data_IF_174692935949
#
_entry.id   IF_174692935949
#
_cell.length_a   1.000
_cell.length_b   1.000
_cell.length_c   1.000
_cell.angle_alpha   90.00
_cell.angle_beta   90.00
_cell.angle_gamma   90.00
#
_symmetry.space_group_name_H-M   'P 1'
#
loop_
_entity.id
_entity.type
_entity.pdbx_description
1 polymer ?
#
# COMPACT_ATOMS: atom_id res chain seq x y z
N UNK A 1 -7.10 -0.64 7.71
CA UNK A 1 -5.90 0.28 8.26
C UNK A 1 -5.09 -0.70 7.64
N UNK A 2 -4.07 -0.25 7.27
CA UNK A 2 -2.16 -1.24 7.38
C UNK A 2 -1.95 -1.02 8.49
N UNK A 3 -1.83 -1.97 9.17
CA UNK A 3 -1.02 -2.15 10.23
C UNK A 3 0.19 -1.98 10.33
N UNK A 4 1.05 -1.40 11.22
CA UNK A 4 2.57 -1.52 10.92
C UNK A 4 3.00 -2.99 10.70
N UNK A 5 2.51 -3.84 10.87
CA UNK A 5 2.84 -5.59 10.82
C UNK A 5 2.93 -5.82 9.27
N UNK A 6 2.20 -4.92 8.62
CA UNK A 6 2.05 -5.44 7.38
C UNK A 6 3.02 -5.15 6.04
N UNK A 7 3.77 -4.04 6.57
CA UNK A 7 4.72 -3.79 6.12
C UNK A 7 6.45 -3.98 6.73
N UNK A 8 7.32 -3.61 5.81
CA UNK A 8 8.60 -3.91 6.26
C UNK A 8 9.28 -2.87 6.94
N UNK A 9 8.16 -1.84 7.74
CA UNK A 9 8.87 -0.91 8.07
C UNK A 9 9.61 -1.63 9.61
N UNK A 10 11.17 -1.52 9.56
CA UNK A 10 12.10 -1.62 10.88
C UNK A 10 11.39 -1.41 12.22
N UNK A 11 11.42 -2.42 13.15
CA UNK A 11 11.81 -2.02 14.46
C UNK A 11 12.03 -3.09 15.43
N UNK A 12 12.29 -2.55 16.53
CA UNK A 12 13.10 -3.33 18.02
C UNK A 12 12.20 -4.44 18.18
N UNK A 13 12.78 -6.01 18.36
CA UNK A 13 11.64 -6.79 19.14
C UNK A 13 12.23 -6.61 20.74
N UNK A 14 10.64 -6.84 21.34
CA UNK A 14 10.44 -6.42 22.55
C UNK A 14 11.51 -7.46 23.27
N UNK A 15 11.64 -8.72 23.02
CA UNK A 15 12.09 -9.69 23.12
C UNK A 15 13.34 -10.14 22.57
N UNK A 16 14.75 -10.20 22.12
CA UNK A 16 15.57 -10.69 21.24
C UNK A 16 16.00 -11.77 22.08
N UNK A 17 16.43 -13.17 21.31
CA UNK A 17 17.26 -13.94 21.84
C UNK A 17 18.94 -13.73 22.16
N UNK A 18 19.64 -14.43 22.30
CA UNK A 18 21.19 -14.58 22.50
C UNK A 18 21.70 -14.92 21.34
N UNK A 19 21.46 -15.79 20.69
CA UNK A 19 21.76 -15.85 18.96
C UNK A 19 21.87 -14.26 18.19
N UNK A 20 20.45 -13.37 18.48
CA UNK A 20 19.97 -12.59 17.31
C UNK A 20 20.97 -11.09 18.57
N UNK A 21 21.00 -11.12 19.84
CA UNK A 21 21.95 -10.46 20.43
C UNK A 21 23.36 -10.30 20.16
N UNK A 22 24.12 -11.33 20.05
CA UNK A 22 25.75 -11.87 19.29
C UNK A 22 25.51 -11.89 17.94
N UNK A 23 24.53 -11.44 16.99
CA UNK A 23 24.75 -11.67 15.83
C UNK A 23 24.54 -10.24 14.98
N UNK A 24 23.46 -9.64 15.71
CA UNK A 24 23.11 -8.17 15.29
C UNK A 24 23.87 -6.76 16.32
N UNK A 25 23.98 -6.98 17.58
CA UNK A 25 23.88 -6.06 18.40
C UNK A 25 25.92 -5.92 18.96
N UNK A 26 26.63 -7.03 18.97
CA UNK A 26 27.68 -7.21 18.96
C UNK A 26 28.46 -6.19 18.55
N UNK A 27 29.34 -4.99 18.81
CA UNK A 27 30.02 -4.08 18.12
C UNK A 27 31.21 -4.43 17.35
N UNK A 28 31.83 -3.96 16.47
CA UNK A 28 32.93 -4.56 15.54
C UNK A 28 34.05 -4.04 16.30
N UNK A 29 34.82 -4.23 15.88
CA UNK A 29 36.81 -3.30 16.62
C UNK A 29 36.63 -2.14 16.02
N UNK A 30 36.08 -2.28 14.40
CA UNK A 30 35.92 -0.98 14.02
C UNK A 30 34.93 0.29 14.97
N UNK A 31 33.69 0.06 15.51
CA UNK A 31 32.48 0.57 16.01
C UNK A 31 32.97 1.07 17.27
N UNK A 32 33.71 0.02 17.92
CA UNK A 32 34.47 0.46 19.35
C UNK A 32 35.41 1.18 19.35
N UNK A 33 35.94 1.22 18.41
CA UNK A 33 37.04 2.26 18.02
C UNK A 33 36.53 3.88 17.88
N UNK A 34 35.55 3.62 16.77
CA UNK A 34 35.03 4.86 16.54
C UNK A 34 34.05 5.14 18.02
N UNK A 35 33.53 5.03 18.63
CA UNK A 35 33.20 5.06 20.20
C UNK A 35 33.53 5.70 20.80
N UNK A 36 34.96 5.26 20.96
CA UNK A 36 36.23 5.63 22.17
C UNK A 36 36.66 7.04 21.81
N UNK A 37 36.80 7.13 20.10
CA UNK A 37 37.29 8.49 19.94
C UNK A 37 35.91 9.68 19.77
N UNK A 38 35.06 9.46 19.71
CA UNK A 38 33.84 10.28 19.79
C UNK A 38 33.36 11.05 21.10
N UNK A 39 33.38 9.61 21.94
CA UNK A 39 32.73 9.49 23.44
C UNK A 39 33.73 9.62 24.31
N UNK A 40 33.75 11.12 24.94
CA UNK A 40 34.64 11.56 26.15
C UNK A 40 34.15 10.77 27.58
N UNK A 41 33.32 10.48 27.50
CA UNK A 41 33.30 9.50 28.38
C UNK A 41 32.57 8.12 28.83
N UNK A 42 32.80 7.09 29.26
CA UNK A 42 32.09 5.95 29.28
C UNK A 42 30.62 6.09 28.98
N UNK A 43 29.60 7.37 29.71
CA UNK A 43 28.46 7.06 29.51
C UNK A 43 28.33 7.66 28.09
N UNK A 44 29.21 8.45 27.22
CA UNK A 44 29.16 9.31 25.84
C UNK A 44 29.30 7.74 24.87
N UNK A 45 30.13 6.97 25.32
CA UNK A 45 30.53 5.76 24.26
C UNK A 45 29.81 4.61 24.60
N UNK A 46 28.37 4.17 25.57
CA UNK A 46 27.65 3.57 26.01
C UNK A 46 26.26 3.97 24.64
N UNK A 47 26.10 4.82 24.98
CA UNK A 47 25.36 6.17 23.85
C UNK A 47 25.37 6.04 22.33
N UNK A 48 26.33 6.05 22.18
CA UNK A 48 26.97 6.21 20.93
C UNK A 48 27.24 4.78 20.06
N UNK A 49 27.29 3.33 20.25
CA UNK A 49 27.11 2.70 20.36
C UNK A 49 25.93 1.92 20.30
N UNK A 50 24.91 2.38 21.13
CA UNK A 50 23.52 1.96 21.36
C UNK A 50 23.16 2.31 19.58
N UNK A 51 23.43 4.17 19.87
CA UNK A 51 22.58 4.65 18.78
C UNK A 51 23.24 3.92 17.40
N UNK A 52 24.54 3.38 17.31
CA UNK A 52 24.98 2.94 16.20
C UNK A 52 24.87 1.43 15.76
N UNK A 53 24.74 0.47 16.75
CA UNK A 53 23.80 -0.60 15.93
C UNK A 53 22.16 -0.26 16.44
N UNK A 54 21.27 0.22 16.78
CA UNK A 54 19.90 0.25 16.60
C UNK A 54 19.72 1.51 15.07
N UNK A 55 20.53 2.27 14.77
CA UNK A 55 20.35 2.67 13.29
C UNK A 55 20.42 1.64 12.67
N UNK A 56 21.69 0.91 12.56
CA UNK A 56 22.48 -0.07 11.41
C UNK A 56 21.25 -1.03 11.30
N UNK A 57 20.24 -1.56 12.06
CA UNK A 57 19.29 -2.00 11.95
C UNK A 57 17.88 -1.82 11.71
N UNK A 58 17.49 -0.40 12.26
CA UNK A 58 16.40 0.51 12.18
C UNK A 58 16.28 1.13 11.07
N UNK A 59 17.71 1.77 10.39
CA UNK A 59 17.47 2.98 9.36
C UNK A 59 17.31 4.12 9.64
N UNK A 60 16.80 4.52 10.98
CA UNK A 60 16.15 5.85 12.29
C UNK A 60 16.89 5.54 13.41
N UNK A 61 16.88 7.24 13.96
CA UNK A 61 17.43 7.15 15.42
C UNK A 61 16.19 7.12 16.47
N UNK A 62 16.36 5.96 17.40
CA UNK A 62 15.45 6.07 18.23
C UNK A 62 16.24 6.42 19.95
N UNK A 63 14.85 6.97 20.67
CA UNK A 63 15.47 7.48 22.00
C UNK A 63 16.13 6.00 22.63
N UNK A 64 17.08 6.57 23.66
CA UNK A 64 17.78 5.23 24.05
C UNK A 64 16.86 4.60 25.53
N UNK A 65 16.11 5.37 25.80
CA UNK A 65 14.90 4.91 26.80
C UNK A 65 13.91 3.92 26.10
N UNK A 66 13.72 3.95 24.76
CA UNK A 66 13.18 2.88 23.90
C UNK A 66 13.60 2.10 22.86
N UNK A 67 15.10 1.59 24.18
CA UNK A 67 15.92 0.68 23.10
C UNK A 67 15.68 -0.58 24.50
N UNK A 68 15.39 -1.75 24.32
CA UNK A 68 15.11 -2.96 25.19
C UNK A 68 16.46 -3.12 26.18
N UNK A 69 15.73 -3.44 27.16
CA UNK A 69 17.14 -3.74 28.18
C UNK A 69 17.98 -5.03 28.26
N UNK A 70 17.54 -6.09 27.33
CA UNK A 70 18.25 -6.54 26.34
C UNK A 70 19.70 -6.55 25.54
N UNK A 71 18.77 -5.50 24.71
CA UNK A 71 20.16 -4.84 23.85
C UNK A 71 20.80 -4.05 24.39
N UNK A 72 20.47 -3.39 25.34
CA UNK A 72 21.51 -2.06 25.84
C UNK A 72 22.43 -3.14 26.98
N UNK A 73 22.21 -3.68 27.64
CA UNK A 73 23.44 -4.51 28.63
C UNK A 73 23.99 -5.31 27.74
N UNK A 74 23.78 -5.79 26.81
CA UNK A 74 24.48 -6.48 25.73
C UNK A 74 25.45 -5.61 25.39
N UNK A 75 25.26 -4.36 24.62
CA UNK A 75 25.92 -3.66 23.88
C UNK A 75 27.16 -3.03 24.66
N UNK A 76 26.73 -2.97 26.33
CA UNK A 76 27.80 -2.33 27.64
C UNK A 76 28.08 -3.44 27.49
N UNK A 77 28.05 -4.53 27.76
CA UNK A 77 29.33 -5.76 28.50
C UNK A 77 30.03 -5.81 27.13
N UNK A 78 29.52 -5.61 26.37
CA UNK A 78 30.90 -5.48 24.71
C UNK A 78 32.10 -4.85 24.95
N UNK A 79 32.14 -3.75 25.92
CA UNK A 79 33.38 -2.66 25.83
C UNK A 79 33.35 -2.18 27.63
N UNK A 80 33.05 -3.29 28.12
CA UNK A 80 33.26 -2.98 29.82
C UNK A 80 32.65 -1.95 30.58
N UNK A 81 31.06 -1.81 29.88
CA UNK A 81 30.54 -0.71 30.23
C UNK A 81 29.49 -1.07 31.30
N UNK A 82 29.22 -2.16 31.46
CA UNK A 82 28.16 -2.86 32.26
C UNK A 82 27.42 -2.16 33.74
N UNK A 83 28.58 -1.34 34.25
CA UNK A 83 28.51 -0.61 35.47
C UNK A 83 27.53 0.36 34.89
N UNK A 84 27.54 0.98 34.11
CA UNK A 84 26.53 2.12 33.99
C UNK A 84 25.43 2.08 34.11
N UNK A 85 24.80 2.90 34.49
CA UNK A 85 23.20 2.42 35.39
C UNK A 85 22.36 3.76 34.07
N UNK A 86 21.11 3.15 33.32
CA UNK A 86 20.31 3.42 32.63
C UNK A 86 20.13 5.25 32.16
N UNK A 87 19.96 5.73 33.73
CA UNK A 87 19.76 7.02 34.02
C UNK A 87 20.75 7.45 33.35
N UNK A 88 22.38 7.54 33.33
CA UNK A 88 23.49 8.23 32.91
C UNK A 88 23.38 7.77 31.37
N UNK A 89 22.47 7.07 30.84
CA UNK A 89 22.91 7.21 29.38
C UNK A 89 21.27 8.18 28.59
N UNK A 90 20.52 8.00 29.33
CA UNK A 90 19.27 8.79 29.20
C UNK A 90 19.62 10.36 29.37
N UNK A 91 20.22 10.68 30.13
CA UNK A 91 21.05 12.38 29.66
C UNK A 91 21.22 12.77 28.28
N UNK A 92 21.38 12.09 27.44
CA UNK A 92 21.71 12.17 25.90
C UNK A 92 20.35 12.24 25.36
N UNK A 93 19.32 11.24 25.60
CA UNK A 93 18.49 11.93 24.72
C UNK A 93 17.50 13.44 25.66
N UNK A 94 17.98 13.80 27.10
CA UNK A 94 17.24 15.44 27.10
C UNK A 94 17.97 16.58 26.75
N UNK A 95 19.50 16.31 26.87
CA UNK A 95 20.70 17.45 26.21
C UNK A 95 20.36 17.08 24.23
N UNK A 96 19.19 17.79 24.12
CA UNK A 96 19.25 18.24 22.14
C UNK A 96 20.53 18.65 21.25
N UNK A 97 21.50 19.36 22.33
CA UNK A 97 22.74 19.60 21.65
C UNK A 97 23.48 18.82 21.69
N UNK A 98 23.61 18.09 22.64
CA UNK A 98 24.29 16.54 23.00
C UNK A 98 23.85 15.42 22.14
N UNK A 99 22.59 15.55 22.14
CA UNK A 99 22.46 14.22 21.16
C UNK A 99 22.15 14.24 19.43
N UNK A 100 22.24 15.58 19.21
CA UNK A 100 22.63 16.14 17.64
C UNK A 100 23.75 15.86 17.06
N UNK A 101 24.50 16.30 18.37
CA UNK A 101 26.07 15.99 17.56
C UNK A 101 26.51 14.30 17.80
N UNK A 102 25.90 13.88 18.61
CA UNK A 102 25.80 12.37 18.42
C UNK A 102 24.97 11.65 17.23
N UNK A 103 24.07 12.15 17.11
CA UNK A 103 23.34 11.73 15.71
C UNK A 103 23.78 11.94 14.34
N UNK A 104 24.52 13.18 14.48
CA UNK A 104 25.40 13.30 13.22
C UNK A 104 26.34 12.79 12.93
N UNK A 105 27.30 12.47 13.94
CA UNK A 105 28.49 11.93 14.01
C UNK A 105 28.11 10.42 13.41
N UNK A 106 27.41 9.86 14.17
CA UNK A 106 26.85 8.63 13.90
C UNK A 106 26.24 8.50 12.52
N UNK A 107 26.03 9.47 11.96
CA UNK A 107 25.14 9.27 10.42
C UNK A 107 26.23 9.40 9.21
N UNK A 108 27.28 10.22 10.08
CA UNK A 108 28.16 10.14 9.06
C UNK A 108 29.23 8.83 9.05
N UNK A 109 29.35 7.92 10.09
CA UNK A 109 29.71 6.50 10.44
C UNK A 109 29.23 5.83 9.87
N UNK A 110 27.65 5.53 9.46
CA UNK A 110 26.88 4.85 8.77
C UNK A 110 26.62 5.38 7.42
N UNK A 111 27.22 6.15 7.17
CA UNK A 111 27.01 7.05 5.72
C UNK A 111 25.82 7.14 5.38
N UNK A 112 24.25 7.40 6.45
CA UNK A 112 23.06 7.63 6.16
C UNK A 112 22.89 9.32 5.83
N UNK A 113 22.18 9.64 5.01
CA UNK A 113 21.18 11.17 4.60
C UNK A 113 20.53 11.80 5.85
N UNK A 114 20.52 12.81 6.42
CA UNK A 114 19.15 12.88 7.34
C UNK A 114 17.86 12.92 6.61
N UNK A 115 16.87 13.01 7.31
CA UNK A 115 15.77 13.28 6.34
C UNK A 115 14.74 14.39 6.85
N UNK A 116 15.24 15.38 5.85
CA UNK A 116 15.20 16.86 5.55
C UNK A 116 13.81 17.05 4.82
N UNK A 117 13.65 18.35 4.76
CA UNK A 117 12.26 18.68 4.09
C UNK A 117 12.47 18.08 2.68
N UNK A 118 13.57 18.12 1.99
CA UNK A 118 13.48 17.60 0.54
C UNK A 118 13.25 15.97 0.44
N UNK A 119 13.78 15.35 1.59
CA UNK A 119 13.49 13.84 2.33
C UNK A 119 11.63 13.85 2.29
N UNK A 120 10.59 14.85 2.58
CA UNK A 120 9.44 14.69 2.45
C UNK A 120 9.15 15.01 0.85
N UNK A 121 9.64 15.85 0.43
CA UNK A 121 9.14 15.83 -1.26
C UNK A 121 9.63 14.32 -1.50
N UNK A 122 10.53 13.42 -1.44
CA UNK A 122 11.27 11.82 -2.09
C UNK A 122 9.73 11.51 -1.75
N UNK A 123 9.59 11.11 -0.47
CA UNK A 123 8.87 10.07 -0.21
C UNK A 123 7.53 10.21 -0.93
N UNK A 124 7.13 11.72 -0.77
CA UNK A 124 5.47 12.05 -1.99
C UNK A 124 5.77 11.62 -3.07
N UNK A 125 6.73 11.80 -3.76
CA UNK A 125 7.21 11.73 -5.37
C UNK A 125 7.52 10.42 -5.18
N UNK A 126 7.87 9.47 -4.33
CA UNK A 126 8.11 8.35 -4.68
C UNK A 126 6.61 7.17 -4.31
N UNK A 127 5.75 7.50 -3.39
CA UNK A 127 4.49 7.14 -2.51
C UNK A 127 3.88 7.58 -3.87
N UNK A 128 3.68 8.47 -4.66
CA UNK A 128 2.85 8.89 -6.25
C UNK A 128 2.98 7.84 -7.19
N UNK A 129 4.69 8.03 -7.66
CA UNK A 129 4.87 6.81 -8.47
C UNK A 129 4.72 5.53 -7.98
N UNK A 130 4.59 5.32 -6.80
CA UNK A 130 3.94 3.32 -6.39
C UNK A 130 2.50 3.63 -6.34
N UNK A 131 1.94 4.77 -5.88
CA UNK A 131 0.09 4.35 -6.05
C UNK A 131 -0.41 4.76 -7.39
N UNK A 132 1.05 4.92 -8.60
CA UNK A 132 -0.27 4.93 -10.04
C UNK A 132 -0.55 3.08 -10.43
N UNK A 133 0.85 1.76 -9.99
CA UNK A 133 0.26 0.84 -10.26
C UNK A 133 -0.29 -0.10 -8.23
N UNK A 134 0.12 0.47 -7.59
CA UNK A 134 -0.35 -0.21 -6.02
C UNK A 134 -1.36 0.43 -5.77
N UNK A 135 -2.40 -0.50 -5.34
CA UNK A 135 -3.81 -0.45 -4.46
C UNK A 135 -3.51 -0.19 -2.98
N UNK A 136 -2.80 -1.35 -2.56
CA UNK A 136 -2.63 -1.43 -1.00
C UNK A 136 -1.52 -0.62 -0.82
N UNK A 137 -1.97 -0.03 0.73
CA UNK A 137 -0.78 1.15 1.44
C UNK A 137 0.18 0.67 1.76
N UNK A 138 0.06 -0.58 2.41
CA UNK A 138 1.16 -1.55 2.30
C UNK A 138 2.60 -1.46 1.44
N UNK A 139 1.97 -2.11 0.41
CA UNK A 139 2.39 -2.13 -0.72
C UNK A 139 3.51 -0.94 -1.41
N UNK A 140 2.52 0.44 -1.28
CA UNK A 140 3.10 1.64 -1.70
C UNK A 140 4.07 2.21 -0.54
N UNK A 141 4.24 1.93 0.76
CA UNK A 141 4.61 1.89 1.97
C UNK A 141 5.57 1.28 1.83
N UNK A 142 5.98 -0.64 1.51
CA UNK A 142 7.07 -0.99 1.17
C UNK A 142 8.08 -0.17 -0.06
N UNK A 143 7.55 -0.52 -1.25
CA UNK A 143 8.33 0.42 -1.84
C UNK A 143 9.04 1.79 -1.81
N UNK A 144 8.11 2.80 -0.95
CA UNK A 144 8.89 4.02 -0.57
C UNK A 144 10.20 3.43 0.31
N UNK A 145 9.57 2.17 1.20
CA UNK A 145 11.30 2.08 2.12
C UNK A 145 12.35 1.95 1.50
N UNK A 146 11.98 0.78 0.67
CA UNK A 146 13.20 0.38 0.33
C UNK A 146 14.06 1.07 -1.05
N UNK A 147 13.18 2.12 -1.20
CA UNK A 147 14.07 3.54 -2.32
C UNK A 147 14.48 4.09 -1.33
N UNK A 148 14.35 4.59 0.33
CA UNK A 148 14.89 5.38 0.56
C UNK A 148 16.10 4.62 1.71
N UNK A 149 16.14 3.37 1.65
CA UNK A 149 16.97 2.55 1.51
C UNK A 149 18.23 2.32 1.12
N UNK A 150 17.92 2.20 -0.67
CA UNK A 150 18.68 2.27 -1.44
C UNK A 150 19.37 3.73 -1.66
N UNK A 151 18.55 4.31 -1.43
CA UNK A 151 19.25 6.02 -1.56
C UNK A 151 19.96 6.46 -0.15
N UNK A 152 20.12 5.35 0.78
CA UNK A 152 20.85 5.94 1.99
C UNK A 152 20.21 6.54 2.79
N UNK A 153 18.77 7.06 2.80
CA UNK A 153 18.06 7.96 3.56
C UNK A 153 18.09 7.51 4.99
N UNK A 154 18.08 8.11 6.18
CA UNK A 154 17.02 7.94 7.51
C UNK A 154 15.21 8.01 7.34
N UNK A 155 14.67 6.49 7.64
CA UNK A 155 13.88 6.37 7.66
C UNK A 155 13.02 7.36 8.43
N UNK A 156 11.53 8.40 8.07
CA UNK A 156 10.73 8.73 8.60
C UNK A 156 10.07 8.03 9.43
N UNK A 157 9.44 8.63 10.31
CA UNK A 157 8.80 8.01 11.16
C UNK A 157 7.30 7.14 10.72
N UNK A 158 6.73 6.16 10.79
CA UNK A 158 5.70 4.99 10.20
C UNK A 158 4.47 6.15 10.19
N UNK A 159 3.73 6.89 9.85
CA UNK A 159 2.71 8.09 10.82
C UNK A 159 3.28 8.87 9.41
N UNK A 160 4.08 9.69 8.99
CA UNK A 160 4.48 10.09 7.94
C UNK A 160 4.76 9.44 6.82
N UNK A 161 4.80 8.20 6.51
CA UNK A 161 5.01 7.46 5.55
C UNK A 161 3.41 6.74 5.11
N UNK A 162 3.11 6.65 6.15
CA UNK A 162 1.67 6.00 6.51
C UNK A 162 0.20 7.62 5.69
N UNK A 163 0.70 8.96 6.43
CA UNK A 163 0.60 9.59 5.64
C UNK A 163 0.46 10.13 4.31
N UNK A 164 1.66 10.14 4.11
CA UNK A 164 2.33 10.24 2.02
C UNK A 164 1.66 9.33 1.10
N UNK A 165 1.92 7.95 1.58
CA UNK A 165 1.20 6.45 1.08
C UNK A 165 -0.45 7.22 1.02
N UNK A 166 -1.50 7.38 1.75
CA UNK A 166 -3.03 7.60 1.80
C UNK A 166 -2.68 8.96 0.67
N UNK A 167 -2.41 9.57 1.25
CA UNK A 167 -2.13 10.90 0.42
C UNK A 167 -1.98 11.13 -1.35
N UNK A 168 -0.81 10.20 -1.45
CA UNK A 168 -0.84 9.40 -3.00
C UNK A 168 -1.71 8.66 -3.31
N UNK A 169 -2.18 7.68 -3.15
CA UNK A 169 -3.24 6.91 -3.14
C UNK A 169 -4.45 7.28 -3.80
N UNK A 170 -4.99 8.62 -2.80
CA UNK A 170 -6.24 9.57 -2.96
C UNK A 170 -6.09 10.08 -4.15
N UNK A 171 -4.92 10.45 -4.30
CA UNK A 171 -4.31 11.77 -5.08
C UNK A 171 -4.76 11.47 -6.81
N UNK A 172 -3.83 9.97 -6.72
CA UNK A 172 -3.79 9.11 -8.26
C UNK A 172 -5.55 8.58 -8.41
N UNK A 173 -6.24 8.12 -7.50
CA UNK A 173 -7.22 7.44 -8.00
C UNK A 173 -8.41 7.99 -8.17
N UNK A 174 -8.29 9.41 -7.70
CA UNK A 174 -8.34 10.66 -8.16
C UNK A 174 -8.86 11.31 -9.35
N UNK A 175 -7.22 10.88 -9.74
CA UNK A 175 -6.76 11.16 -11.14
C UNK A 175 -7.54 10.37 -12.14
N UNK A 176 -7.72 8.97 -11.71
CA UNK A 176 -8.31 7.67 -12.81
C UNK A 176 -9.37 8.12 -13.04
N UNK A 177 -10.55 8.50 -11.89
CA UNK A 177 -11.43 8.99 -11.60
C UNK A 177 -11.95 10.18 -12.88
N UNK A 178 -11.48 11.32 -12.79
CA UNK A 178 -11.00 12.58 -13.49
C UNK A 178 -11.09 12.14 -14.72
N UNK A 179 -10.16 11.30 -15.51
CA UNK A 179 -10.07 10.79 -16.71
C UNK A 179 -11.56 10.29 -17.22
N UNK A 180 -12.05 9.13 -16.80
CA UNK A 180 -13.07 8.82 -16.94
C UNK A 180 -14.13 9.78 -16.79
N UNK A 181 -14.32 10.29 -16.13
CA UNK A 181 -15.34 11.43 -15.98
C UNK A 181 -15.31 12.51 -16.88
N UNK A 182 -14.15 12.74 -17.11
CA UNK A 182 -14.00 13.87 -18.49
C UNK A 182 -14.25 12.65 -19.96
N UNK A 183 -13.91 11.55 -20.09
CA UNK A 183 -14.29 11.15 -21.05
C UNK A 183 -15.65 10.49 -21.10
N UNK A 184 -16.84 11.67 -20.51
CA UNK A 184 -17.93 11.16 -20.51
C UNK A 184 -19.10 12.61 -20.89
N UNK A 185 -20.07 12.63 -22.02
CA UNK A 185 -20.34 13.59 -22.46
C UNK A 185 -21.57 13.75 -21.29
N UNK A 186 -22.48 15.25 -21.45
CA UNK A 186 -23.32 14.94 -20.49
C UNK A 186 -24.86 14.24 -20.88
N UNK A 187 -25.15 13.48 -22.06
CA UNK A 187 -25.85 13.00 -22.87
C UNK A 187 -25.70 11.35 -21.88
N UNK A 188 -24.41 11.01 -21.61
CA UNK A 188 -24.20 9.79 -21.42
C UNK A 188 -24.33 9.81 -19.56
N UNK A 189 -23.69 10.83 -18.70
CA UNK A 189 -24.02 11.61 -17.39
C UNK A 189 -25.37 11.49 -17.03
N UNK A 190 -26.20 11.92 -17.95
CA UNK A 190 -28.01 11.63 -17.68
C UNK A 190 -28.08 9.93 -17.56
N UNK A 191 -27.96 9.12 -18.77
CA UNK A 191 -28.58 7.69 -18.97
C UNK A 191 -28.10 7.07 -17.74
N UNK A 192 -26.39 7.70 -17.36
CA UNK A 192 -26.30 6.89 -15.67
C UNK A 192 -27.17 7.01 -14.87
N UNK A 193 -27.67 8.54 -14.44
CA UNK A 193 -28.19 8.71 -14.03
C UNK A 193 -29.52 8.25 -13.72
N UNK A 194 -29.98 7.93 -14.68
CA UNK A 194 -31.45 7.30 -14.69
C UNK A 194 -31.70 5.66 -14.47
N UNK A 195 -30.07 5.04 -14.55
CA UNK A 195 -29.95 3.90 -13.99
C UNK A 195 -29.91 3.72 -12.75
N UNK A 196 -29.57 4.76 -11.83
CA UNK A 196 -29.80 4.83 -10.46
C UNK A 196 -31.57 5.20 -10.19
N UNK A 197 -32.46 5.48 -10.90
CA UNK A 197 -33.66 5.65 -10.69
C UNK A 197 -34.58 4.35 -10.45
N UNK A 198 -35.76 3.48 -9.58
CA UNK A 198 -36.59 3.19 -9.97
C UNK A 198 -37.60 3.30 -11.36
N UNK A 199 -37.34 2.34 -11.93
CA UNK A 199 -38.33 2.08 -13.28
C UNK A 199 -39.52 1.89 -12.76
N UNK A 200 -40.98 2.70 -13.16
CA UNK A 200 -42.17 2.28 -13.06
C UNK A 200 -42.61 0.67 -12.92
N UNK A 201 -41.90 -0.37 -14.04
CA UNK A 201 -42.29 -1.18 -14.20
C UNK A 201 -41.33 -2.51 -13.81
N UNK A 202 -40.55 -1.84 -12.33
CA UNK A 202 -39.60 -2.65 -11.91
C UNK A 202 -39.82 -2.39 -10.27
N UNK A 203 -39.44 -3.52 -9.42
CA UNK A 203 -39.04 -3.42 -7.75
C UNK A 203 -37.55 -2.82 -8.03
N UNK A 204 -36.84 -2.67 -8.73
CA UNK A 204 -35.44 -2.83 -8.67
C UNK A 204 -34.56 -1.43 -9.58
N UNK A 205 -33.99 -0.81 -9.12
CA UNK A 205 -33.24 0.33 -10.04
C UNK A 205 -32.37 -0.88 -11.52
N UNK A 206 -32.07 -0.22 -12.58
CA UNK A 206 -31.52 -1.00 -13.64
C UNK A 206 -30.15 -0.55 -12.94
N UNK A 207 -29.48 0.14 -12.06
CA UNK A 207 -28.28 -0.50 -11.66
C UNK A 207 -27.98 -1.66 -10.60
N UNK A 208 -29.06 -1.95 -9.55
CA UNK A 208 -29.09 -2.94 -9.10
C UNK A 208 -28.81 -4.35 -9.57
N UNK A 209 -29.48 -3.98 -11.50
CA UNK A 209 -29.87 -5.37 -12.21
C UNK A 209 -28.51 -5.82 -13.20
N UNK A 210 -27.51 -4.47 -13.19
CA UNK A 210 -26.56 -3.99 -13.85
C UNK A 210 -25.23 -5.16 -13.05
N UNK A 211 -25.84 -4.73 -11.52
CA UNK A 211 -24.66 -5.40 -10.83
C UNK A 211 -25.14 -6.82 -10.48
N UNK A 212 -26.16 -7.54 -10.59
CA UNK A 212 -26.83 -8.56 -11.08
C UNK A 212 -25.60 -10.03 -11.48
N UNK A 213 -24.91 -10.81 -11.40
CA UNK A 213 -24.15 -11.40 -12.41
C UNK A 213 -25.31 -12.42 -13.23
N UNK A 214 -24.78 -12.23 -14.40
CA UNK A 214 -25.89 -13.27 -15.25
C UNK A 214 -25.83 -14.29 -15.20
N UNK A 215 -27.44 -15.23 -14.81
CA UNK A 215 -27.41 -16.19 -14.68
C UNK A 215 -26.64 -17.46 -15.93
N UNK A 216 -25.76 -18.40 -15.33
CA UNK A 216 -25.06 -19.10 -16.44
C UNK A 216 -26.26 -19.39 -17.18
N UNK A 217 -26.99 -18.81 -18.66
CA UNK A 217 -27.95 -19.27 -19.08
C UNK A 217 -27.97 -20.96 -19.32
N UNK A 218 -29.38 -21.30 -18.90
CA UNK A 218 -30.18 -22.54 -18.96
C UNK A 218 -30.79 -22.49 -20.77
N UNK A 219 -30.41 -23.19 -21.64
CA UNK A 219 -31.29 -23.41 -22.84
C UNK A 219 -32.69 -22.18 -22.96
N UNK A 220 -33.34 -22.10 -22.16
CA UNK A 220 -34.62 -21.49 -22.15
C UNK A 220 -34.27 -19.92 -22.05
N UNK A 221 -33.17 -19.41 -21.59
CA UNK A 221 -32.88 -17.91 -21.00
C UNK A 221 -31.96 -17.52 -22.19
N UNK A 222 -31.44 -18.01 -22.84
CA UNK A 222 -30.32 -17.66 -23.91
C UNK A 222 -30.36 -16.13 -24.86
N UNK A 223 -31.91 -15.91 -24.92
CA UNK A 223 -32.41 -14.96 -25.69
C UNK A 223 -32.12 -13.78 -24.60
N UNK A 224 -32.90 -13.45 -23.13
CA UNK A 224 -32.78 -12.44 -22.24
C UNK A 224 -31.20 -12.09 -22.16
N UNK A 225 -30.08 -13.26 -21.95
CA UNK A 225 -28.64 -13.05 -21.65
C UNK A 225 -28.32 -12.70 -23.21
N UNK A 226 -28.48 -13.01 -24.26
CA UNK A 226 -28.06 -12.00 -25.55
C UNK A 226 -28.05 -10.88 -25.69
N UNK A 227 -29.68 -10.80 -25.07
CA UNK A 227 -30.18 -8.54 -25.06
C UNK A 227 -29.33 -8.11 -24.08
N UNK A 228 -29.53 -8.63 -22.77
CA UNK A 228 -28.62 -8.00 -22.01
C UNK A 228 -26.92 -7.72 -22.26
N UNK A 229 -26.28 -9.07 -23.35
CA UNK A 229 -24.90 -8.33 -23.62
C UNK A 229 -24.90 -7.83 -24.68
N UNK A 230 -25.89 -7.62 -26.14
CA UNK A 230 -25.90 -6.82 -26.58
C UNK A 230 -26.40 -4.84 -26.30
N UNK A 231 -26.91 -4.83 -25.10
CA UNK A 231 -27.01 -3.93 -24.11
C UNK A 231 -25.85 -3.26 -23.41
N UNK A 232 -25.03 -4.10 -22.62
CA UNK A 232 -23.88 -3.83 -22.46
C UNK A 232 -22.35 -3.60 -23.54
N UNK A 233 -22.88 -3.93 -24.29
CA UNK A 233 -21.71 -3.53 -25.66
C UNK A 233 -22.27 -2.21 -26.02
N UNK A 234 -23.57 -2.05 -26.39
CA UNK A 234 -23.82 -0.35 -26.13
C UNK A 234 -23.45 0.51 -25.76
N UNK A 235 -23.53 0.16 -24.35
CA UNK A 235 -22.58 1.05 -23.34
C UNK A 235 -21.01 1.18 -23.38
N UNK A 236 -20.44 0.18 -23.71
CA UNK A 236 -18.99 0.01 -23.51
C UNK A 236 -18.40 0.42 -25.17
N UNK A 237 -18.79 0.38 -26.20
CA UNK A 237 -18.77 1.09 -27.08
C UNK A 237 -18.57 2.68 -27.25
N UNK A 238 -19.51 3.34 -26.37
CA UNK A 238 -19.98 4.36 -26.34
C UNK A 238 -18.78 5.08 -24.86
N UNK A 239 -18.03 4.27 -24.27
CA UNK A 239 -17.46 4.60 -23.10
C UNK A 239 -16.11 4.61 -23.27
N UNK A 240 -15.20 5.52 -22.00
CA UNK A 240 -13.79 5.73 -22.04
C UNK A 240 -13.62 4.87 -21.96
N UNK A 241 -12.34 4.42 -22.54
CA UNK A 241 -11.08 2.89 -22.51
C UNK A 241 -11.04 2.72 -20.66
N UNK A 242 -10.44 1.51 -20.08
CA UNK A 242 -9.98 1.44 -19.13
C UNK A 242 -9.04 0.71 -18.79
N UNK A 243 -8.10 0.62 -19.91
CA UNK A 243 -7.06 -0.51 -20.20
C UNK A 243 -5.91 0.09 -19.53
N UNK A 244 -5.70 1.78 -19.36
CA UNK A 244 -5.24 2.41 -18.64
C UNK A 244 -4.88 1.99 -17.08
N UNK A 245 -5.70 1.16 -16.67
CA UNK A 245 -5.91 1.04 -15.07
C UNK A 245 -5.36 0.43 -15.10
N UNK A 246 -4.21 0.15 -14.10
CA UNK A 246 -3.16 -1.33 -13.63
C UNK A 246 -4.48 -2.30 -12.46
N UNK A 247 -4.10 -3.61 -12.96
CA UNK A 247 -5.00 -4.79 -12.79
C UNK A 247 -5.57 -4.51 -11.59
N UNK A 248 -4.61 -4.23 -10.17
CA UNK A 248 -5.05 -4.77 -9.18
C UNK A 248 -6.26 -3.09 -8.80
N UNK A 249 -5.66 -2.09 -9.21
CA UNK A 249 -6.34 -0.73 -8.89
C UNK A 249 -8.41 -1.14 -9.83
N UNK A 250 -7.79 -1.75 -11.03
CA UNK A 250 -9.24 -1.73 -11.77
C UNK A 250 -10.31 -2.93 -11.04
N UNK A 251 -9.59 -3.97 -10.61
CA UNK A 251 -10.06 -4.53 -9.68
C UNK A 251 -10.75 -4.50 -8.07
N UNK A 252 -10.13 -3.66 -7.39
CA UNK A 252 -10.76 -2.96 -5.89
C UNK A 252 -11.52 -1.87 -6.70
N UNK A 253 -11.86 -1.61 -7.53
CA UNK A 253 -12.78 -0.35 -8.06
C UNK A 253 -14.03 -1.09 -8.24
N UNK A 254 -13.95 -2.28 -9.13
CA UNK A 254 -15.49 -2.66 -8.92
C UNK A 254 -15.86 -3.41 -8.03
N UNK A 255 -14.72 -3.78 -6.55
CA UNK A 255 -15.50 -4.60 -5.50
C UNK A 255 -16.30 -3.13 -5.09
N UNK A 256 -15.59 -1.91 -4.84
CA UNK A 256 -16.23 -0.87 -4.31
C UNK A 256 -17.50 -0.50 -4.89
N UNK A 257 -17.69 -0.43 -6.75
CA UNK A 257 -18.89 -0.40 -7.27
C UNK A 257 -19.65 -1.51 -6.95
N UNK A 258 -19.09 -2.60 -6.59
CA UNK A 258 -20.66 -3.32 -6.41
C UNK A 258 -21.26 -3.88 -4.94
N UNK A 259 -20.36 -3.23 -4.34
CA UNK A 259 -21.08 -2.90 -3.18
C UNK A 259 -21.59 -1.70 -2.51
N UNK A 260 -21.38 -1.01 -3.35
CA UNK A 260 -22.54 0.01 -3.25
C UNK A 260 -23.60 0.38 -3.92
N UNK A 261 -24.81 0.42 -3.56
CA UNK A 261 -26.15 0.34 -3.47
C UNK A 261 -26.63 1.88 -4.69
N UNK A 262 -27.84 1.98 -4.98
CA UNK A 262 -28.10 3.03 -5.82
C UNK A 262 -28.41 4.14 -5.12
N UNK A 263 -28.76 4.59 -3.91
CA UNK A 263 -28.71 5.53 -3.23
C UNK A 263 -27.48 6.01 -2.88
N UNK A 264 -26.18 4.77 -2.17
CA UNK A 264 -24.84 5.36 -2.17
C UNK A 264 -24.20 5.73 -3.15
N UNK A 265 -24.20 5.21 -4.64
CA UNK A 265 -23.90 5.89 -5.26
C UNK A 265 -24.31 7.45 -5.70
N UNK A 266 -25.24 7.73 -6.05
CA UNK A 266 -26.29 8.69 -5.96
C UNK A 266 -25.67 9.94 -5.39
N UNK A 267 -25.21 9.53 -3.94
CA UNK A 267 -25.05 10.56 -2.67
C UNK A 267 -23.37 10.69 -2.94
N UNK A 268 -22.64 9.92 -3.59
CA UNK A 268 -21.38 10.18 -3.97
C UNK A 268 -20.55 11.98 -4.98
N UNK A 269 -19.43 12.09 -4.73
CA UNK A 269 -19.34 13.21 -5.95
C UNK A 269 -19.19 12.47 -7.25
N UNK A 270 -19.83 13.74 -8.16
CA UNK A 270 -20.34 13.37 -9.58
C UNK A 270 -18.97 12.63 -10.11
N UNK A 271 -17.77 12.93 -10.23
CA UNK A 271 -16.27 12.71 -10.39
C UNK A 271 -16.07 10.87 -9.93
N UNK A 272 -16.05 10.81 -9.28
CA UNK A 272 -16.15 9.37 -9.08
C UNK A 272 -17.22 7.84 -9.27
N UNK A 273 -18.69 8.82 -8.61
CA UNK A 273 -19.37 8.11 -8.98
C UNK A 273 -19.40 7.45 -10.71
N UNK A 274 -19.50 8.58 -11.57
CA UNK A 274 -19.77 8.21 -13.00
C UNK A 274 -18.44 6.79 -13.16
N UNK A 275 -17.00 7.78 -12.81
CA UNK A 275 -15.98 6.36 -13.25
C UNK A 275 -16.33 5.17 -12.40
N UNK A 276 -17.08 4.73 -11.44
CA UNK A 276 -17.08 3.63 -11.28
C UNK A 276 -18.23 2.75 -11.88
N UNK A 277 -20.03 3.90 -11.86
CA UNK A 277 -20.21 3.28 -12.97
C UNK A 277 -19.53 2.74 -14.14
N UNK A 278 -19.10 3.29 -15.37
CA UNK A 278 -18.06 3.07 -15.96
C UNK A 278 -17.33 1.96 -16.16
N UNK A 279 -16.24 1.96 -14.56
CA UNK A 279 -15.97 0.63 -14.36
C UNK A 279 -16.91 -0.70 -14.12
N UNK A 280 -17.82 -0.90 -14.20
CA UNK A 280 -19.20 -1.74 -13.67
C UNK A 280 -19.49 -2.35 -14.88
N UNK A 281 -19.48 -1.18 -15.90
CA UNK A 281 -20.34 -1.80 -16.85
C UNK A 281 -18.85 -2.53 -17.94
N UNK A 282 -17.65 -2.00 -17.80
CA UNK A 282 -16.54 -2.71 -18.60
C UNK A 282 -16.52 -4.20 -17.81
N UNK A 283 -16.44 -4.19 -16.40
CA UNK A 283 -16.20 -5.34 -15.85
C UNK A 283 -17.16 -6.48 -15.84
N UNK A 284 -18.41 -5.40 -16.23
CA UNK A 284 -19.67 -6.96 -16.66
C UNK A 284 -19.64 -7.08 -17.99
N UNK A 285 -19.02 -6.31 -19.07
CA UNK A 285 -18.75 -6.98 -20.09
C UNK A 285 -18.07 -8.20 -19.97
N UNK A 286 -16.89 -7.55 -19.22
CA UNK A 286 -15.76 -8.61 -19.82
C UNK A 286 -16.29 -9.87 -18.80
N UNK A 287 -16.76 -9.84 -17.51
CA UNK A 287 -17.19 -11.38 -17.41
C UNK A 287 -18.46 -11.91 -18.13
N UNK A 288 -19.43 -11.16 -18.88
CA UNK A 288 -20.01 -11.95 -19.42
C UNK A 288 -19.82 -12.64 -21.35
N UNK A 289 -18.59 -12.52 -21.23
CA UNK A 289 -18.26 -13.16 -22.44
C UNK A 289 -17.19 -14.19 -21.75
N UNK A 290 -16.45 -14.02 -21.07
CA UNK A 290 -15.79 -14.99 -20.40
C UNK A 290 -17.07 -15.80 -20.23
N UNK A 291 -17.68 -16.16 -19.45
CA UNK A 291 -19.29 -16.72 -19.13
C UNK A 291 -19.59 -17.60 -20.91
N UNK A 292 -19.80 -16.68 -21.88
CA UNK A 292 -20.31 -17.24 -23.13
C UNK A 292 -19.23 -17.91 -23.74
N UNK A 293 -17.78 -17.94 -23.37
CA UNK A 293 -16.92 -18.38 -23.48
C UNK A 293 -16.75 -20.21 -23.27
N UNK A 294 -17.32 -19.90 -21.87
CA UNK A 294 -17.36 -20.83 -20.78
C UNK A 294 -18.33 -22.13 -21.33
N UNK A 295 -19.31 -21.50 -21.59
CA UNK A 295 -20.57 -22.10 -22.14
C UNK A 295 -20.46 -22.86 -23.64
N UNK A 296 -19.69 -22.24 -24.57
CA UNK A 296 -19.56 -22.48 -25.45
C UNK A 296 -18.08 -23.59 -25.73
N UNK A 297 -17.52 -23.82 -24.94
CA UNK A 297 -16.39 -24.78 -24.81
C UNK A 297 -16.82 -26.01 -24.05
N UNK A 298 -17.68 -25.85 -23.33
CA UNK A 298 -18.58 -26.91 -22.82
C UNK A 298 -19.46 -27.73 -23.44
N UNK A 299 -19.90 -27.10 -24.29
CA UNK A 299 -20.63 -27.56 -25.53
C UNK A 299 -20.16 -28.25 -26.53
N UNK A 300 -19.04 -27.57 -26.91
CA UNK A 300 -18.04 -28.58 -27.81
C UNK A 300 -17.31 -29.46 -27.31
N UNK A 301 -16.91 -29.57 -25.99
CA UNK A 301 -16.78 -30.94 -25.05
C UNK A 301 -17.82 -32.01 -25.19
N UNK A 302 -18.81 -31.89 -24.75
CA UNK A 302 -19.99 -32.67 -24.64
C UNK A 302 -20.44 -33.19 -25.93
N UNK A 303 -20.27 -32.06 -27.24
CA UNK A 303 -20.99 -32.62 -28.85
C UNK A 303 -19.70 -33.58 -29.04
N UNK A 304 -18.47 -33.91 -28.45
CA UNK A 304 -17.41 -34.81 -28.98
C UNK A 304 -17.97 -36.32 -28.93
N UNK A 305 -18.31 -37.13 -29.99
CA UNK A 305 -18.79 -38.49 -29.79
C UNK A 305 -17.66 -39.38 -29.14
N UNK A 306 -18.35 -40.13 -28.10
CA UNK A 306 -17.86 -41.22 -27.40
C UNK A 306 -16.77 -42.35 -28.83
N UNK A 307 -15.85 -41.66 -29.08
CA UNK A 307 -15.20 -42.90 -29.80
C UNK A 307 -15.15 -44.55 -29.12
N UNK A 308 -16.11 -44.94 -29.75
CA UNK A 308 -16.15 -46.48 -29.03
C UNK A 308 -14.43 -47.29 -29.36
N UNK A 309 -14.18 -47.66 -28.33
CA UNK A 309 -12.88 -48.77 -28.21
C UNK A 309 -12.87 -49.67 -29.20
N UNK A 310 -12.48 -49.42 -30.27
CA UNK A 310 -12.01 -51.08 -30.90
C UNK A 310 -11.68 -52.34 -30.64
#
# INVERSE_FOLDING_TARGET
MSSLHETAYPRLKAEVSDQELAEIYTPSAQERSFARKHGRTPAARGALLILLKTVQRLGYFVHLIAVPQSITTHILACDDLSHLAASQLRVYDRNGGARQRMLDTVRQQVNIKAFTVEGKAIVRELAREAATTKQDLADIINVVIEELVRQRFELPGFSTLQRSARQARSTVNTSYFRTLNAGLTAHQKNEFDQLLHVPDDSPHTSWHMLKQEPKKPTNTEVKKYLQHLEWLQGWCQRLPAVDHIPAGKYHHFILEARALGAANIKAMQSTKRYALMVLLVHAQLRRAMDDAVEILSARCATSRPRQKPT
#
